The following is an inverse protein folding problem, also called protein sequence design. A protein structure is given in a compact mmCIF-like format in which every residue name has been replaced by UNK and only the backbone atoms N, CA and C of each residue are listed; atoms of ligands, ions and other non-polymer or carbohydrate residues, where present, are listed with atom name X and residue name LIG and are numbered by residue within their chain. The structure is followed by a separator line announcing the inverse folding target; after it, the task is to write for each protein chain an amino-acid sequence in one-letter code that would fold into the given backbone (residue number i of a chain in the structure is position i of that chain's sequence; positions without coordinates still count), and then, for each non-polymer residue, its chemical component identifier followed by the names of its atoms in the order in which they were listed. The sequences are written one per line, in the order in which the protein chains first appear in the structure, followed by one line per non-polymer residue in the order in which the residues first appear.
data_IF_922691038399
#
_entry.id   IF_922691038399
#
_cell.length_a   1.000
_cell.length_b   1.000
_cell.length_c   1.000
_cell.angle_alpha   90.00
_cell.angle_beta   90.00
_cell.angle_gamma   90.00
#
_symmetry.space_group_name_H-M   'P 1'
#
loop_
_entity.id
_entity.type
_entity.pdbx_description
1 polymer ?
#
# COMPACT_ATOMS: atom_id res chain seq x y z
N UNK A 1 -24.61 15.99 79.01
CA UNK A 1 -23.99 16.96 78.23
C UNK A 1 -25.34 17.80 76.83
N UNK A 2 -25.49 18.92 76.82
CA UNK A 2 -26.63 19.37 76.03
C UNK A 2 -26.02 20.60 75.11
N UNK A 3 -25.67 19.64 74.05
CA UNK A 3 -25.09 20.34 72.82
C UNK A 3 -26.12 21.67 72.47
N UNK A 4 -25.59 22.69 72.13
CA UNK A 4 -25.84 24.22 71.90
C UNK A 4 -26.69 23.85 70.40
N UNK A 5 -28.03 24.61 70.82
CA UNK A 5 -28.79 24.45 69.35
C UNK A 5 -28.03 25.21 68.61
N UNK A 6 -26.95 26.14 68.36
CA UNK A 6 -26.19 26.56 67.78
C UNK A 6 -25.47 25.78 66.52
N UNK A 7 -24.97 24.97 66.81
CA UNK A 7 -24.20 23.94 66.50
C UNK A 7 -24.68 22.90 65.43
N UNK A 8 -25.74 23.05 65.68
CA UNK A 8 -26.79 21.98 65.26
C UNK A 8 -27.34 22.31 64.00
N UNK A 9 -27.57 23.62 64.07
CA UNK A 9 -28.08 24.77 62.76
C UNK A 9 -26.84 24.95 61.70
N UNK A 10 -26.09 25.04 62.77
CA UNK A 10 -24.96 25.30 62.01
C UNK A 10 -24.32 23.91 60.67
N UNK A 11 -24.25 22.92 61.87
CA UNK A 11 -23.98 21.56 60.91
C UNK A 11 -25.30 20.95 59.54
N UNK A 12 -26.72 21.54 60.15
CA UNK A 12 -27.65 21.28 59.13
C UNK A 12 -27.66 22.18 58.31
N UNK A 13 -26.83 23.71 57.92
CA UNK A 13 -26.35 24.74 56.89
C UNK A 13 -24.99 24.28 56.12
N UNK A 14 -24.47 23.90 56.88
CA UNK A 14 -23.31 23.11 56.03
C UNK A 14 -23.21 21.57 55.34
N UNK A 15 -24.32 20.93 55.58
CA UNK A 15 -24.96 19.99 55.48
C UNK A 15 -25.57 19.78 54.08
N UNK A 16 -26.38 21.05 53.87
CA UNK A 16 -27.00 21.79 53.02
C UNK A 16 -26.70 21.99 51.89
N UNK A 17 -25.68 22.70 52.63
CA UNK A 17 -24.76 23.61 51.24
C UNK A 17 -23.45 22.55 50.48
N UNK A 18 -23.41 21.79 51.29
CA UNK A 18 -22.71 20.12 50.68
C UNK A 18 -23.83 19.40 49.66
N UNK A 19 -24.95 19.26 50.17
CA UNK A 19 -25.96 18.37 49.02
C UNK A 19 -26.03 19.26 47.64
N UNK A 20 -26.49 20.96 48.29
CA UNK A 20 -26.38 21.43 46.54
C UNK A 20 -25.12 21.57 45.88
N UNK A 21 -23.90 20.80 46.37
CA UNK A 21 -22.19 21.14 45.44
C UNK A 21 -22.04 19.63 44.91
N UNK A 22 -23.68 18.86 44.95
CA UNK A 22 -23.15 17.55 44.77
C UNK A 22 -24.22 17.29 43.45
N UNK A 23 -24.90 17.91 43.00
CA UNK A 23 -25.83 17.99 42.14
C UNK A 23 -25.44 18.98 40.87
N UNK A 24 -24.25 19.35 41.26
CA UNK A 24 -23.65 20.20 39.49
C UNK A 24 -22.47 19.21 38.80
N UNK A 25 -22.64 18.03 39.21
CA UNK A 25 -21.65 17.15 38.38
C UNK A 25 -22.38 16.39 37.02
N UNK A 26 -23.33 16.23 37.13
CA UNK A 26 -24.05 15.68 35.78
C UNK A 26 -24.38 16.77 34.95
N UNK A 27 -24.57 17.91 35.44
CA UNK A 27 -24.94 18.95 34.22
C UNK A 27 -24.03 19.40 33.56
N UNK A 28 -22.68 19.55 34.45
CA UNK A 28 -21.27 20.11 33.95
C UNK A 28 -20.93 19.33 32.90
N UNK A 29 -21.16 17.26 33.08
CA UNK A 29 -20.54 16.77 32.12
C UNK A 29 -21.53 17.04 30.73
N UNK A 30 -22.74 16.94 30.50
CA UNK A 30 -23.57 17.18 29.38
C UNK A 30 -23.64 18.57 28.84
N UNK A 31 -23.37 19.54 29.51
CA UNK A 31 -23.05 20.89 28.12
C UNK A 31 -21.66 20.49 27.95
N UNK A 32 -20.84 19.83 28.58
CA UNK A 32 -19.26 19.40 28.12
C UNK A 32 -19.34 18.94 26.94
N UNK A 33 -20.31 17.88 26.80
CA UNK A 33 -20.85 16.65 25.68
C UNK A 33 -21.06 17.69 24.43
N UNK A 34 -22.08 17.84 25.16
CA UNK A 34 -23.13 18.98 24.25
C UNK A 34 -22.05 20.09 22.89
N UNK A 35 -20.95 20.35 24.06
CA UNK A 35 -19.90 21.70 23.52
C UNK A 35 -19.07 21.19 22.18
N UNK A 36 -18.76 19.57 22.47
CA UNK A 36 -17.60 18.78 22.13
C UNK A 36 -18.21 18.51 20.92
N UNK A 37 -19.39 18.04 20.95
CA UNK A 37 -20.24 17.34 19.95
C UNK A 37 -21.08 18.16 18.88
N UNK A 38 -20.60 19.93 19.08
CA UNK A 38 -20.88 20.68 18.06
C UNK A 38 -19.72 21.41 17.79
N UNK A 39 -18.33 20.60 18.14
CA UNK A 39 -17.09 21.51 17.89
C UNK A 39 -16.18 20.19 16.96
N UNK A 40 -17.01 19.19 17.65
CA UNK A 40 -16.14 18.03 16.74
C UNK A 40 -17.25 16.76 17.06
N UNK A 41 -18.39 16.87 15.76
CA UNK A 41 -19.45 15.90 16.06
C UNK A 41 -18.78 14.68 15.42
N UNK A 42 -19.22 13.64 16.14
CA UNK A 42 -18.32 12.32 16.38
C UNK A 42 -19.12 11.49 14.75
N UNK A 43 -17.77 11.16 14.00
CA UNK A 43 -18.21 11.11 12.67
C UNK A 43 -18.98 10.17 12.37
N UNK A 44 -20.24 9.76 11.88
CA UNK A 44 -21.45 9.20 11.40
C UNK A 44 -20.40 8.41 9.74
N UNK A 45 -20.04 7.22 10.22
CA UNK A 45 -19.74 6.53 9.05
C UNK A 45 -20.41 5.78 8.50
N UNK A 46 -20.89 6.31 6.76
CA UNK A 46 -21.75 6.38 6.26
C UNK A 46 -21.25 5.18 5.00
N UNK A 47 -21.68 4.21 5.57
CA UNK A 47 -21.17 3.04 4.44
C UNK A 47 -21.69 2.65 3.44
N UNK A 48 -22.80 3.76 3.35
CA UNK A 48 -23.28 3.66 1.89
C UNK A 48 -22.85 4.32 0.60
N UNK A 49 -21.50 4.70 0.44
CA UNK A 49 -20.77 5.73 -0.49
C UNK A 49 -20.95 4.57 -1.41
N UNK A 50 -21.77 5.38 -2.35
CA UNK A 50 -22.10 4.93 -3.97
C UNK A 50 -20.53 4.27 -4.69
N UNK A 51 -18.98 4.12 -4.08
CA UNK A 51 -17.89 3.87 -5.28
C UNK A 51 -17.72 4.94 -5.26
N UNK A 52 -16.59 5.19 -5.67
CA UNK A 52 -16.25 6.57 -6.90
C UNK A 52 -17.42 6.98 -7.81
N UNK A 53 -17.45 8.05 -8.25
CA UNK A 53 -18.49 9.18 -9.16
C UNK A 53 -18.36 8.43 -10.44
N UNK A 54 -16.83 8.39 -10.63
CA UNK A 54 -16.57 8.18 -12.11
C UNK A 54 -16.89 6.48 -12.12
N UNK A 55 -17.35 5.90 -13.10
CA UNK A 55 -17.80 4.58 -13.45
C UNK A 55 -16.77 3.55 -13.51
N UNK A 56 -15.73 4.45 -14.30
CA UNK A 56 -14.53 3.69 -15.03
C UNK A 56 -12.91 3.81 -14.35
N UNK A 57 -13.06 4.89 -13.24
CA UNK A 57 -12.41 4.93 -11.87
C UNK A 57 -12.68 3.74 -11.00
N UNK A 58 -14.02 3.69 -11.09
CA UNK A 58 -14.53 2.71 -9.89
C UNK A 58 -14.30 1.48 -10.63
N UNK A 59 -14.61 0.94 -11.70
CA UNK A 59 -13.78 -0.31 -12.63
C UNK A 59 -12.42 -0.38 -12.07
N UNK A 60 -10.96 0.23 -12.21
CA UNK A 60 -10.28 0.19 -11.70
C UNK A 60 -9.47 -0.17 -10.92
N UNK A 61 -10.67 0.71 -10.25
CA UNK A 61 -9.96 0.36 -8.45
C UNK A 61 -10.97 -1.40 -7.89
N UNK A 62 -12.06 -1.76 -8.19
CA UNK A 62 -12.15 -3.06 -8.15
C UNK A 62 -11.42 -4.02 -8.62
N UNK A 63 -10.88 -3.50 -9.87
CA UNK A 63 -9.61 -4.61 -10.36
C UNK A 63 -8.85 -4.82 -9.93
N UNK A 64 -7.85 -3.45 -9.62
CA UNK A 64 -6.27 -3.35 -9.04
C UNK A 64 -6.34 -2.86 -7.03
N UNK A 65 -7.38 -2.79 -6.63
CA UNK A 65 -6.95 -2.94 -5.34
C UNK A 65 -7.48 -4.43 -4.89
N UNK A 66 -7.24 -5.21 -4.49
CA UNK A 66 -6.71 -6.71 -4.24
C UNK A 66 -5.53 -7.28 -4.55
N UNK A 67 -5.15 -6.61 -5.64
CA UNK A 67 -3.89 -6.48 -6.76
C UNK A 67 -2.57 -6.00 -5.29
N UNK A 68 -3.19 -4.60 -5.02
CA UNK A 68 -2.31 -3.90 -5.05
C UNK A 68 -2.03 -4.10 -3.53
N UNK A 69 -3.30 -4.66 -2.36
CA UNK A 69 -3.30 -4.77 -1.03
C UNK A 69 -2.10 -6.25 -0.97
N UNK A 70 -1.74 -7.28 -1.45
CA UNK A 70 -0.62 -8.21 -1.74
C UNK A 70 0.76 -7.64 -1.75
N UNK A 71 0.52 -7.26 -2.81
CA UNK A 71 2.36 -6.19 -2.55
C UNK A 71 2.48 -5.28 -1.14
N UNK A 72 1.34 -4.47 -1.17
CA UNK A 72 1.14 -3.51 -0.25
C UNK A 72 1.84 -4.40 1.47
N UNK A 73 0.72 -5.29 1.39
CA UNK A 73 0.94 -6.50 2.48
C UNK A 73 2.56 -6.87 2.17
N UNK A 74 2.97 -7.45 1.33
CA UNK A 74 4.34 -7.69 1.31
C UNK A 74 5.47 -6.81 1.74
N UNK A 75 5.43 -5.67 1.06
CA UNK A 75 6.17 -4.58 1.29
C UNK A 75 6.35 -4.36 2.61
N UNK A 76 4.76 -4.36 3.43
CA UNK A 76 5.05 -3.87 4.33
C UNK A 76 5.80 -4.84 5.90
N UNK A 77 5.65 -6.18 5.40
CA UNK A 77 5.97 -7.10 6.10
C UNK A 77 7.25 -6.79 6.02
N UNK A 78 7.96 -7.06 4.45
CA UNK A 78 9.75 -6.58 4.42
C UNK A 78 10.17 -5.16 5.01
N UNK A 79 9.70 -4.55 5.49
CA UNK A 79 10.18 -3.05 5.63
C UNK A 79 10.37 -3.39 7.38
N UNK A 80 10.36 -4.27 7.89
CA UNK A 80 10.26 -4.54 9.42
C UNK A 80 11.69 -5.30 9.36
N UNK A 81 12.75 -5.37 8.59
CA UNK A 81 13.66 -6.13 8.21
C UNK A 81 14.99 -5.07 9.04
N UNK A 82 15.77 -5.21 9.77
CA UNK A 82 16.84 -4.72 10.48
C UNK A 82 18.27 -5.67 10.30
N UNK A 83 18.32 -6.42 10.90
CA UNK A 83 19.31 -7.56 10.84
C UNK A 83 18.89 -8.73 9.83
N UNK A 84 19.39 -9.77 9.33
CA UNK A 84 19.65 -10.62 8.52
C UNK A 84 18.95 -11.44 8.90
N UNK A 85 17.66 -12.10 8.44
CA UNK A 85 16.48 -12.54 9.22
C UNK A 85 17.07 -14.06 9.32
N UNK A 86 16.28 -15.03 10.42
CA UNK A 86 16.77 -16.09 10.92
C UNK A 86 15.88 -17.29 9.65
N UNK A 87 15.70 -18.43 10.09
CA UNK A 87 14.97 -19.47 9.00
C UNK A 87 13.78 -19.27 9.52
N UNK A 88 12.93 -19.05 10.83
CA UNK A 88 11.48 -18.87 11.34
C UNK A 88 11.00 -17.53 10.48
N UNK A 89 11.25 -16.61 9.95
CA UNK A 89 11.53 -15.53 9.72
C UNK A 89 10.67 -15.67 8.04
N UNK A 90 12.03 -16.65 7.25
CA UNK A 90 12.12 -17.39 5.98
C UNK A 90 10.28 -18.31 5.67
N UNK A 91 10.35 -18.86 6.76
CA UNK A 91 9.19 -20.04 7.14
C UNK A 91 7.94 -19.47 6.89
N UNK A 92 7.81 -18.15 7.87
CA UNK A 92 6.53 -17.24 7.82
C UNK A 92 6.75 -16.02 6.30
N UNK A 93 7.36 -16.06 5.67
CA UNK A 93 7.30 -15.27 4.51
C UNK A 93 6.57 -15.96 3.59
N UNK A 94 6.92 -17.40 3.50
CA UNK A 94 6.28 -18.48 2.58
C UNK A 94 4.98 -18.64 3.25
N UNK A 95 4.67 -18.72 4.38
CA UNK A 95 2.91 -18.65 5.14
C UNK A 95 2.37 -17.89 4.24
N UNK A 96 2.84 -16.58 4.68
CA UNK A 96 1.82 -15.58 4.24
C UNK A 96 2.01 -15.43 2.84
N UNK A 97 3.18 -15.58 1.94
CA UNK A 97 2.97 -15.03 0.42
C UNK A 97 3.18 -16.02 -0.31
N UNK A 98 2.49 -17.44 -0.38
CA UNK A 98 3.19 -18.68 -0.93
C UNK A 98 3.15 -17.98 -2.72
N UNK A 99 2.74 -17.12 -2.78
CA UNK A 99 2.40 -16.73 -3.90
C UNK A 99 3.89 -16.22 -4.56
N UNK A 100 4.85 -15.84 -3.97
CA UNK A 100 5.83 -15.10 -4.58
C UNK A 100 6.88 -16.25 -5.16
N UNK A 101 7.94 -16.01 -5.91
CA UNK A 101 8.74 -17.08 -6.58
C UNK A 101 9.50 -17.24 -5.92
N UNK A 102 10.39 -16.75 -5.28
CA UNK A 102 11.24 -16.86 -3.99
C UNK A 102 12.09 -15.48 -3.22
N UNK A 103 13.14 -15.82 -2.43
CA UNK A 103 13.59 -15.32 -1.66
C UNK A 103 15.54 -15.78 -1.44
N UNK A 104 16.02 -15.10 -1.79
CA UNK A 104 17.81 -14.81 -1.51
C UNK A 104 18.28 -13.75 -0.52
N UNK A 105 19.24 -13.74 0.11
CA UNK A 105 20.25 -13.17 0.44
C UNK A 105 21.15 -13.04 0.44
N UNK A 106 21.53 -11.48 0.08
CA UNK A 106 23.38 -11.58 -0.38
C UNK A 106 24.26 -10.95 0.52
N UNK A 107 25.53 -11.02 0.99
CA UNK A 107 25.95 -10.11 1.40
C UNK A 107 26.57 -8.96 1.27
N UNK A 108 27.50 -8.04 1.49
CA UNK A 108 28.16 -6.45 1.00
C UNK A 108 29.12 -6.81 -0.29
N UNK A 109 29.71 -8.08 -0.17
CA UNK A 109 30.26 -8.80 -1.71
C UNK A 109 29.69 -9.46 -2.63
N UNK A 110 28.19 -9.17 -2.01
CA UNK A 110 27.36 -10.24 -3.66
C UNK A 110 27.02 -11.46 -3.81
N UNK A 111 27.81 -11.69 -2.43
CA UNK A 111 27.35 -13.59 -2.40
C UNK A 111 26.25 -14.00 -1.91
N UNK A 112 25.48 -15.18 -2.63
CA UNK A 112 24.30 -15.85 -1.77
C UNK A 112 24.85 -16.76 -0.87
N UNK A 113 24.16 -15.78 0.59
CA UNK A 113 24.20 -16.49 2.10
C UNK A 113 22.69 -17.43 2.23
N UNK A 114 21.81 -16.87 1.94
CA UNK A 114 20.58 -17.81 1.45
C UNK A 114 20.00 -18.03 0.35
N UNK A 115 19.25 -18.86 -0.44
CA UNK A 115 18.21 -19.18 -1.42
C UNK A 115 17.30 -19.98 -1.17
N UNK A 116 16.06 -19.41 -1.75
CA UNK A 116 14.40 -20.47 -1.32
C UNK A 116 14.22 -20.27 -2.36
N UNK A 117 13.13 -21.10 -3.11
CA UNK A 117 13.72 -22.37 -3.01
C UNK A 117 15.37 -22.65 -3.21
N UNK A 118 15.50 -23.86 -2.80
CA UNK A 118 17.27 -24.16 -3.16
C UNK A 118 17.41 -24.14 -4.84
N UNK A 119 16.89 -24.73 -5.19
CA UNK A 119 16.69 -25.49 -6.80
C UNK A 119 15.48 -24.22 -7.29
N UNK A 120 15.94 -23.23 -7.80
CA UNK A 120 15.21 -22.20 -8.69
C UNK A 120 15.38 -22.36 -10.29
N UNK A 121 13.98 -22.28 -11.16
CA UNK A 121 14.55 -22.90 -11.85
C UNK A 121 14.65 -21.62 -12.92
N UNK A 122 14.60 -20.51 -12.39
CA UNK A 122 15.24 -19.26 -12.72
C UNK A 122 16.76 -18.98 -12.14
N UNK A 123 17.61 -18.50 -13.30
CA UNK A 123 18.87 -18.54 -12.55
C UNK A 123 18.64 -16.99 -11.99
N UNK A 124 19.01 -16.73 -10.91
CA UNK A 124 19.24 -14.90 -10.36
C UNK A 124 20.57 -14.96 -10.60
N UNK A 125 20.97 -13.81 -11.28
CA UNK A 125 22.23 -13.45 -11.65
C UNK A 125 22.44 -12.25 -10.42
N UNK A 126 23.41 -11.78 -9.65
CA UNK A 126 23.28 -10.53 -8.35
C UNK A 126 23.92 -9.05 -9.48
N UNK A 127 23.86 -9.57 -10.47
CA UNK A 127 24.28 -8.53 -11.91
C UNK A 127 23.27 -7.30 -11.92
N UNK A 128 22.13 -7.28 -11.81
CA UNK A 128 20.73 -5.96 -11.26
C UNK A 128 21.21 -5.44 -9.90
N UNK A 129 21.53 -6.36 -8.66
CA UNK A 129 21.87 -5.24 -7.64
C UNK A 129 23.78 -4.40 -7.99
N UNK A 130 24.17 -4.53 -8.80
CA UNK A 130 25.65 -4.42 -9.00
C UNK A 130 25.52 -3.13 -10.38
N UNK A 131 24.48 -3.16 -10.97
CA UNK A 131 24.01 -2.22 -12.38
C UNK A 131 23.08 -1.38 -11.37
N UNK A 132 22.27 -1.82 -10.24
CA UNK A 132 21.54 -0.51 -9.39
C UNK A 132 22.99 -0.10 -8.42
N UNK A 133 23.27 1.10 -9.18
CA UNK A 133 24.21 1.76 -8.06
C UNK A 133 23.52 2.73 -7.30
N UNK A 134 22.36 1.91 -6.07
CA UNK A 134 21.57 2.32 -5.51
C UNK A 134 22.35 2.64 -4.07
N UNK A 135 22.71 3.71 -3.61
CA UNK A 135 23.11 3.51 -2.45
C UNK A 135 22.46 2.79 -1.51
N UNK A 136 22.99 1.98 -0.68
CA UNK A 136 22.31 0.93 0.35
C UNK A 136 22.81 0.94 1.78
N UNK A 137 23.05 2.13 1.95
CA UNK A 137 23.70 2.95 2.99
C UNK A 137 22.46 3.22 3.43
N UNK A 138 21.45 3.56 3.17
CA UNK A 138 20.00 4.12 3.17
C UNK A 138 19.30 2.80 3.94
N UNK A 139 18.40 2.85 4.60
CA UNK A 139 17.59 1.88 5.53
C UNK A 139 16.31 1.40 4.64
N UNK A 140 15.99 2.12 3.51
CA UNK A 140 14.69 2.62 2.31
C UNK A 140 15.10 1.04 1.37
N UNK A 141 13.58 0.47 1.70
CA UNK A 141 13.49 -0.58 0.32
C UNK A 141 13.92 0.17 -0.72
N UNK A 142 14.00 -1.05 -1.50
CA UNK A 142 14.16 -0.68 -3.13
C UNK A 142 13.34 -1.77 -4.08
N UNK A 143 13.06 -1.25 -5.01
CA UNK A 143 12.70 -2.26 -6.39
C UNK A 143 13.17 -2.07 -8.02
N UNK A 144 12.91 -3.48 -8.16
CA UNK A 144 13.02 -3.17 -10.16
C UNK A 144 12.75 -4.08 -10.52
N UNK A 145 12.25 -3.94 -11.94
CA UNK A 145 12.28 -5.09 -12.56
C UNK A 145 13.29 -5.71 -13.62
N UNK A 146 13.19 -7.05 -13.06
CA UNK A 146 14.70 -8.20 -14.21
C UNK A 146 13.90 -8.98 -15.15
N UNK A 147 14.47 -8.27 -16.48
CA UNK A 147 13.92 -8.69 -17.71
C UNK A 147 15.34 -10.10 -18.32
N UNK A 148 14.34 -11.53 -17.58
CA UNK A 148 14.47 -12.40 -18.39
C UNK A 148 14.44 -13.51 -19.28
N UNK A 149 14.93 -14.32 -19.99
CA UNK A 149 14.09 -15.20 -20.73
C UNK A 149 12.64 -15.95 -20.89
N UNK A 150 12.54 -16.06 -19.48
CA UNK A 150 11.20 -16.28 -18.78
C UNK A 150 9.98 -15.46 -18.93
N UNK A 151 10.53 -13.76 -18.85
CA UNK A 151 9.76 -13.34 -18.93
C UNK A 151 10.13 -11.95 -17.03
N UNK A 152 9.34 -10.94 -17.72
CA UNK A 152 10.06 -9.86 -16.49
C UNK A 152 9.08 -10.35 -15.15
N UNK A 153 10.16 -10.03 -13.72
CA UNK A 153 9.81 -10.08 -12.68
C UNK A 153 10.16 -8.91 -11.95
N UNK A 154 9.79 -8.50 -10.74
CA UNK A 154 9.74 -7.82 -9.69
C UNK A 154 10.25 -7.85 -8.81
N UNK A 155 11.95 -7.25 -7.89
CA UNK A 155 12.45 -7.95 -7.02
C UNK A 155 12.16 -6.46 -6.00
N UNK A 156 12.04 -6.91 -4.71
CA UNK A 156 12.09 -6.34 -3.74
C UNK A 156 13.76 -6.27 -2.68
N UNK A 157 14.08 -5.50 -2.44
CA UNK A 157 15.37 -5.27 -2.12
C UNK A 157 15.49 -4.43 -0.63
N UNK A 158 15.77 -5.12 0.33
CA UNK A 158 15.74 -4.40 1.93
C UNK A 158 17.13 -4.84 2.15
N UNK A 159 17.64 -3.64 2.61
CA UNK A 159 18.92 -3.88 3.53
C UNK A 159 19.13 -4.25 4.73
N UNK A 160 19.69 -5.02 4.97
CA UNK A 160 19.93 -5.47 6.72
C UNK A 160 21.42 -4.61 7.46
N UNK A 161 21.74 -4.55 8.40
CA UNK A 161 22.72 -4.11 8.74
C UNK A 161 23.22 -4.88 10.43
N UNK A 162 24.53 -4.35 10.36
CA UNK A 162 24.98 -5.20 11.74
C UNK A 162 25.79 -4.13 12.54
N UNK A 163 25.23 -3.22 13.49
CA UNK A 163 26.08 -2.32 14.70
C UNK A 163 25.97 -1.23 13.40
N UNK A 164 25.26 -0.68 13.07
CA UNK A 164 25.12 0.61 12.20
C UNK A 164 25.85 0.48 10.76
N UNK A 165 26.44 -1.29 10.71
CA UNK A 165 27.23 -1.06 9.02
C UNK A 165 25.81 -2.22 7.99
N UNK A 166 26.22 -1.78 6.97
CA UNK A 166 25.58 -2.05 6.00
C UNK A 166 26.07 -3.48 5.98
N UNK A 167 25.45 -5.07 5.77
CA UNK A 167 26.38 -6.25 5.55
C UNK A 167 25.29 -6.92 4.63
N UNK A 168 24.50 -6.31 3.97
CA UNK A 168 23.71 -7.27 2.37
C UNK A 168 22.30 -6.95 2.24
N UNK A 169 21.61 -7.52 1.51
CA UNK A 169 20.44 -7.29 1.32
C UNK A 169 19.78 -8.85 1.49
N UNK A 170 18.24 -8.76 1.54
CA UNK A 170 17.13 -9.65 1.59
C UNK A 170 16.45 -8.62 0.15
N UNK A 171 16.30 -10.04 -0.40
CA UNK A 171 16.17 -9.82 -2.04
C UNK A 171 14.53 -10.88 -2.26
N UNK A 172 13.57 -10.60 -2.00
CA UNK A 172 11.79 -10.85 -2.41
C UNK A 172 11.67 -11.06 -3.85
N UNK A 173 11.61 -11.60 -4.54
CA UNK A 173 11.19 -11.55 -5.90
C UNK A 173 10.07 -12.81 -6.59
N UNK A 174 8.98 -12.19 -7.52
CA UNK A 174 7.83 -12.70 -7.96
C UNK A 174 7.63 -12.40 -9.27
N UNK A 175 6.72 -12.99 -9.98
CA UNK A 175 6.23 -12.52 -11.12
C UNK A 175 5.08 -11.96 -11.18
N UNK A 176 4.66 -10.69 -11.62
CA UNK A 176 3.78 -9.88 -11.49
C UNK A 176 2.49 -10.53 -12.00
N UNK A 177 2.23 -11.28 -12.85
CA UNK A 177 1.36 -12.34 -13.48
C UNK A 177 0.51 -12.98 -12.33
N UNK A 178 1.49 -13.15 -11.61
CA UNK A 178 0.85 -14.21 -10.27
C UNK A 178 -0.29 -13.58 -9.64
N UNK A 179 0.03 -12.18 -9.44
CA UNK A 179 -1.05 -11.57 -8.19
C UNK A 179 -2.40 -11.38 -9.34
N UNK A 180 -2.12 -11.07 -10.77
CA UNK A 180 -3.75 -11.15 -11.34
C UNK A 180 -5.05 -12.39 -10.75
N UNK A 181 -4.41 -13.64 -10.19
CA UNK A 181 -4.62 -14.56 -9.86
C UNK A 181 -5.42 -14.04 -8.30
N UNK A 182 -5.55 -12.54 -7.65
CA UNK A 182 -6.25 -11.99 -7.03
C UNK A 182 -7.22 -10.98 -7.08
N UNK A 183 -7.01 -10.54 -8.65
CA UNK A 183 -7.88 -10.06 -9.69
C UNK A 183 -9.47 -10.34 -9.59
N UNK A 184 -10.22 -9.95 -9.46
CA UNK A 184 -11.94 -10.23 -9.74
C UNK A 184 -11.92 -10.63 -11.32
N UNK A 185 -11.79 -9.88 -12.22
CA UNK A 185 -11.73 -9.83 -13.68
C UNK A 185 -10.30 -9.84 -13.94
N UNK A 186 -9.36 -10.63 -13.81
CA UNK A 186 -7.60 -10.61 -14.14
C UNK A 186 -7.67 -9.97 -15.88
N UNK A 187 -8.99 -10.60 -17.09
CA UNK A 187 -8.39 -10.23 -18.32
C UNK A 187 -8.98 -8.49 -18.66
N UNK A 188 -9.13 -8.11 -17.80
CA UNK A 188 -9.72 -6.33 -17.67
C UNK A 188 -8.50 -5.67 -17.23
N UNK A 189 -7.53 -6.23 -16.45
CA UNK A 189 -6.84 -5.64 -15.72
C UNK A 189 -5.26 -6.05 -16.62
N UNK A 190 -4.75 -4.40 -17.04
CA UNK A 190 -3.28 -4.37 -17.29
C UNK A 190 -2.74 -3.68 -15.98
N UNK A 191 -1.50 -4.55 -15.78
CA UNK A 191 -0.27 -4.33 -15.01
C UNK A 191 0.63 -3.91 -15.54
N UNK A 192 1.81 -2.28 -15.32
CA UNK A 192 2.66 -2.48 -16.65
C UNK A 192 3.42 -1.88 -15.50
N UNK A 193 4.69 -1.34 -16.17
CA UNK A 193 6.22 -0.82 -15.89
C UNK A 193 6.37 -0.08 -17.19
N UNK A 194 6.61 1.47 -16.75
CA UNK A 194 6.31 2.55 -17.73
C UNK A 194 7.60 2.08 -18.44
N UNK A 195 8.64 2.37 -17.61
CA UNK A 195 10.38 2.42 -17.85
C UNK A 195 11.20 1.34 -18.78
N UNK A 196 10.36 0.10 -18.83
CA UNK A 196 10.78 -1.06 -18.98
C UNK A 196 10.03 -2.08 -20.28
N UNK A 197 9.20 -1.62 -19.72
CA UNK A 197 8.12 -2.21 -20.71
C UNK A 197 7.58 -3.69 -20.40
N UNK A 198 7.51 -4.16 -19.14
CA UNK A 198 7.11 -5.40 -18.40
C UNK A 198 5.74 -4.72 -18.67
N UNK A 199 4.99 -5.76 -18.91
CA UNK A 199 3.37 -5.73 -19.63
C UNK A 199 2.84 -7.26 -18.97
N UNK A 200 1.84 -6.54 -18.13
CA UNK A 200 1.19 -8.12 -17.26
C UNK A 200 -0.54 -8.27 -17.60
N UNK A 201 -1.39 -8.81 -18.37
CA UNK A 201 -2.50 -9.14 -18.00
C UNK A 201 -3.38 -10.41 -18.39
N UNK A 202 -4.28 -10.83 -17.44
CA UNK A 202 -5.08 -12.05 -17.67
C UNK A 202 -5.69 -12.18 -19.73
N UNK A 203 -5.56 -11.35 -19.97
CA UNK A 203 -5.78 -10.92 -21.77
C UNK A 203 -4.74 -11.65 -22.92
N UNK A 204 -4.98 -12.72 -23.12
CA UNK A 204 -3.75 -13.27 -23.96
C UNK A 204 -3.90 -12.66 -25.35
N UNK A 205 -5.12 -12.26 -25.52
CA UNK A 205 -5.61 -11.10 -26.75
C UNK A 205 -4.65 -9.85 -26.83
N UNK A 206 -4.43 -9.51 -25.48
CA UNK A 206 -3.91 -7.68 -25.61
C UNK A 206 -2.51 -7.78 -26.18
N UNK A 207 -2.86 -7.00 -27.35
CA UNK A 207 -1.93 -5.88 -27.79
C UNK A 207 -0.85 -5.78 -27.14
N UNK A 208 0.66 -5.77 -26.80
CA UNK A 208 1.25 -4.69 -25.88
C UNK A 208 1.95 -3.50 -26.33
N UNK A 209 2.14 -3.75 -27.68
CA UNK A 209 3.11 -2.85 -28.52
C UNK A 209 2.54 -1.74 -28.44
N UNK A 210 1.35 -0.82 -28.57
CA UNK A 210 0.33 0.38 -28.59
C UNK A 210 0.55 1.11 -26.92
N UNK A 211 1.17 0.09 -25.84
CA UNK A 211 1.29 0.24 -24.70
C UNK A 211 2.60 1.07 -24.91
N UNK A 212 3.29 0.32 -25.27
CA UNK A 212 4.54 0.60 -25.40
C UNK A 212 5.45 2.09 -25.51
N UNK A 213 4.41 2.50 -27.14
CA UNK A 213 4.45 3.72 -27.37
C UNK A 213 3.75 4.41 -26.92
N UNK A 214 3.47 4.67 -26.18
CA UNK A 214 2.73 5.62 -25.16
C UNK A 214 4.54 6.22 -24.15
N UNK A 215 4.40 7.57 -24.63
CA UNK A 215 5.12 8.51 -24.08
C UNK A 215 4.64 8.50 -22.49
N UNK A 216 5.35 7.56 -21.45
CA UNK A 216 4.71 7.61 -20.11
C UNK A 216 5.03 8.86 -19.27
N UNK A 217 7.08 8.83 -19.60
CA UNK A 217 7.09 9.65 -18.96
C UNK A 217 6.66 11.38 -18.72
N UNK A 218 6.40 12.08 -20.23
CA UNK A 218 5.83 13.02 -20.31
C UNK A 218 4.13 12.82 -19.51
N UNK A 219 3.56 11.78 -19.40
CA UNK A 219 2.00 11.69 -19.14
C UNK A 219 2.27 11.58 -17.38
N UNK A 220 3.07 10.65 -16.79
CA UNK A 220 3.80 10.72 -15.68
C UNK A 220 3.84 11.98 -14.77
N UNK A 221 4.63 12.51 -15.23
CA UNK A 221 5.20 14.26 -14.76
C UNK A 221 4.11 15.11 -14.59
N UNK A 222 2.94 14.32 -15.31
CA UNK A 222 1.63 14.98 -14.96
C UNK A 222 1.13 15.14 -14.06
N UNK A 223 0.81 13.73 -14.25
CA UNK A 223 -0.63 13.31 -13.48
C UNK A 223 -0.20 11.55 -12.92
N UNK A 224 -1.01 11.76 -11.87
CA UNK A 224 -0.75 9.91 -11.32
C UNK A 224 -1.98 9.37 -12.00
N UNK A 225 -3.16 9.90 -12.67
CA UNK A 225 -4.48 8.84 -12.88
C UNK A 225 -5.09 9.53 -14.24
N UNK A 226 -5.24 8.72 -15.08
CA UNK A 226 -6.10 9.98 -16.04
C UNK A 226 -6.68 8.74 -16.73
N UNK A 227 -7.08 8.86 -18.54
CA UNK A 227 -7.72 8.52 -19.39
C UNK A 227 -6.76 8.97 -20.73
N UNK A 228 -6.37 7.96 -21.41
CA UNK A 228 -5.33 7.74 -22.15
C UNK A 228 -5.43 6.61 -23.54
N UNK A 229 -5.62 7.19 -24.80
CA UNK A 229 -5.97 6.06 -25.80
C UNK A 229 -5.10 5.22 -26.46
N UNK A 230 -4.62 4.12 -26.41
CA UNK A 230 -3.81 3.05 -26.72
C UNK A 230 -4.31 2.06 -27.46
N UNK A 231 -4.09 2.69 -28.56
CA UNK A 231 -4.39 1.71 -30.21
C UNK A 231 -5.26 2.64 -30.15
N UNK A 232 -6.22 1.52 -30.32
CA UNK A 232 -7.77 1.91 -30.87
C UNK A 232 -8.90 2.41 -29.86
N UNK A 233 -7.92 1.79 -28.74
CA UNK A 233 -9.00 1.60 -27.40
C UNK A 233 -8.48 2.66 -26.70
N UNK A 234 -9.59 3.54 -25.08
CA UNK A 234 -9.63 4.16 -24.53
C UNK A 234 -9.05 3.50 -23.29
N UNK A 235 -8.07 3.74 -22.39
CA UNK A 235 -8.03 3.59 -21.06
C UNK A 235 -8.18 4.46 -19.69
N UNK A 236 -9.01 4.54 -19.05
CA UNK A 236 -8.62 4.71 -17.15
C UNK A 236 -6.86 3.96 -17.36
N UNK A 237 -6.39 4.70 -16.39
CA UNK A 237 -4.95 4.41 -15.85
C UNK A 237 -4.38 4.99 -14.19
N UNK A 238 -4.03 4.64 -13.44
CA UNK A 238 -3.90 5.19 -12.69
C UNK A 238 -2.09 4.25 -12.30
N UNK A 239 -0.93 5.37 -11.71
CA UNK A 239 0.01 5.02 -11.52
C UNK A 239 0.15 5.04 -9.98
N UNK A 240 1.16 4.04 -9.01
CA UNK A 240 1.35 3.44 -7.48
C UNK A 240 3.40 3.32 -7.79
N UNK A 241 3.75 4.06 -7.17
CA UNK A 241 4.96 3.36 -6.50
C UNK A 241 4.85 2.12 -5.76
N UNK A 242 5.75 1.07 -5.99
CA UNK A 242 5.89 0.21 -5.61
C UNK A 242 7.63 0.42 -5.27
N UNK A 243 7.96 0.72 -3.61
CA UNK A 243 8.89 1.33 -2.95
C UNK A 243 9.46 2.41 -4.05
N UNK A 244 10.67 1.93 -5.11
CA UNK A 244 10.82 3.31 -5.75
C UNK A 244 10.41 2.68 -7.58
N UNK A 245 9.84 1.58 -8.09
CA UNK A 245 9.29 1.02 -9.08
C UNK A 245 8.16 1.69 -9.46
N UNK A 246 7.87 2.42 -10.04
CA UNK A 246 6.40 3.19 -10.66
C UNK A 246 6.03 1.81 -11.45
N UNK A 247 5.00 1.59 -11.34
CA UNK A 247 4.07 0.69 -11.78
C UNK A 247 2.31 1.53 -12.28
N UNK A 248 1.98 1.03 -13.59
CA UNK A 248 0.60 1.86 -13.79
C UNK A 248 -0.21 0.22 -13.68
N UNK A 249 -1.44 0.56 -13.27
CA UNK A 249 -2.83 -0.27 -13.55
C UNK A 249 -3.54 0.47 -14.54
N UNK A 250 -4.17 -0.22 -15.65
CA UNK A 250 -5.12 0.27 -16.52
C UNK A 250 -6.45 -0.72 -16.96
N UNK A 251 -7.29 -0.31 -17.03
CA UNK A 251 -8.42 -0.78 -17.88
C UNK A 251 -8.91 -0.39 -19.03
N UNK A 252 -9.63 -0.84 -20.01
CA UNK A 252 -10.39 -0.18 -20.53
C UNK A 252 -11.84 0.31 -20.42
N UNK A 253 -11.84 1.53 -20.62
CA UNK A 253 -13.26 2.25 -20.54
C UNK A 253 -14.98 1.55 -20.68
N UNK A 254 -15.06 1.42 -19.61
CA UNK A 254 -16.81 1.13 -19.80
C UNK A 254 -17.88 2.10 -20.48
N UNK A 255 -17.46 3.23 -19.96
CA UNK A 255 -18.33 4.24 -20.43
C UNK A 255 -17.58 5.34 -21.55
N UNK A 256 -18.46 5.72 -22.60
CA UNK A 256 -18.14 6.86 -23.35
C UNK A 256 -18.19 8.03 -22.67
N UNK A 257 -19.01 8.10 -21.56
CA UNK A 257 -19.76 9.46 -21.25
C UNK A 257 -18.66 10.38 -20.45
N UNK A 258 -17.83 9.93 -19.57
CA UNK A 258 -16.99 10.68 -18.95
C UNK A 258 -15.21 10.83 -19.49
N UNK A 259 -15.09 10.39 -20.97
CA UNK A 259 -13.72 10.82 -21.79
C UNK A 259 -13.55 12.27 -21.46
N UNK A 260 -14.40 13.45 -21.45
CA UNK A 260 -14.23 14.38 -20.89
C UNK A 260 -14.24 15.04 -19.64
N UNK A 261 -13.20 15.47 -18.79
CA UNK A 261 -13.35 16.20 -17.39
C UNK A 261 -12.12 15.23 -16.59
N UNK A 262 -10.90 15.75 -16.89
CA UNK A 262 -10.16 15.19 -15.61
C UNK A 262 -10.81 15.66 -14.29
N UNK A 263 -11.55 15.44 -13.45
CA UNK A 263 -11.88 15.42 -12.57
C UNK A 263 -10.75 14.64 -11.81
N UNK A 264 -9.65 15.62 -11.23
CA UNK A 264 -8.85 15.10 -10.60
C UNK A 264 -9.13 14.30 -8.84
N UNK A 265 -9.02 13.28 -8.66
CA UNK A 265 -9.36 12.54 -7.16
C UNK A 265 -8.72 13.41 -6.27
N UNK A 266 -9.88 14.30 -5.63
CA UNK A 266 -9.71 14.53 -4.49
C UNK A 266 -10.49 13.62 -3.13
N UNK A 267 -9.53 12.67 -2.64
CA UNK A 267 -9.59 11.75 -1.69
C UNK A 267 -8.51 12.88 -0.52
N UNK A 268 -9.38 13.05 0.76
CA UNK A 268 -8.89 13.59 1.86
C UNK A 268 -8.36 12.04 2.98
#
# INVERSE_FOLDING_TARGET
MRFNNSVRFVALFVLLVLSMSATGCEYGSKVWRDAQDSVNPNPTIDLKSAGLKNVNDNELALLFTPVDEKILSLTSFLSNIDSHPDEDWFKLLFLRFPWITGVFTVDDEANVLVKLPQESIKPFKPGPLVEYEGDWSEIKMKSFINYSEFGPEMYLCKPFFKDAEFKGLVVVHFDPRVLLNFCPFPQKLVIMQPDGGGIWSGDQTLEKEPFLKIDWDALLDKEVHGVTKIGKDKYVWLSRYVSDTQIVYATKIVTKDDADEGEAFSIF
#
